data_IF_939723429364
#
_entry.id   IF_939723429364
#
_cell.length_a   1.000
_cell.length_b   1.000
_cell.length_c   1.000
_cell.angle_alpha   90.00
_cell.angle_beta   90.00
_cell.angle_gamma   90.00
#
_symmetry.space_group_name_H-M   'P 1'
#
loop_
_entity.id
_entity.type
_entity.pdbx_description
1 polymer ?
#
# COMPACT_ATOMS: atom_id res chain seq x y z
N UNK A 1 6.24 -24.01 -23.25
CA UNK A 1 4.70 -23.42 -23.49
C UNK A 1 4.79 -22.05 -22.55
N UNK A 2 4.60 -21.73 -22.43
CA UNK A 2 5.03 -19.85 -21.71
C UNK A 2 4.23 -20.47 -20.29
N UNK A 3 4.57 -20.30 -19.00
CA UNK A 3 4.07 -20.54 -18.05
C UNK A 3 3.26 -19.55 -17.35
N UNK A 4 3.67 -18.07 -17.28
CA UNK A 4 3.29 -17.04 -17.43
C UNK A 4 1.37 -16.77 -17.39
N UNK A 5 0.72 -17.34 -18.43
CA UNK A 5 -0.84 -17.31 -18.42
C UNK A 5 -1.49 -18.16 -17.60
N UNK A 6 -0.53 -19.48 -17.31
CA UNK A 6 -1.40 -20.47 -16.06
C UNK A 6 -1.21 -19.76 -14.83
N UNK A 7 0.29 -18.91 -14.19
CA UNK A 7 0.56 -18.40 -13.38
C UNK A 7 -0.60 -17.76 -13.01
N UNK A 8 -1.06 -16.70 -13.91
CA UNK A 8 -1.92 -15.61 -13.81
C UNK A 8 -3.12 -16.32 -13.96
N UNK A 9 -3.62 -17.29 -14.64
CA UNK A 9 -4.70 -17.89 -14.04
C UNK A 9 -5.08 -18.55 -12.53
N UNK A 10 -3.56 -18.63 -11.64
CA UNK A 10 -3.76 -18.98 -10.61
C UNK A 10 -3.77 -17.98 -9.59
N UNK A 11 -3.26 -16.58 -10.12
CA UNK A 11 -3.12 -15.67 -9.25
C UNK A 11 -4.53 -15.23 -9.48
N UNK A 12 -5.33 -14.33 -10.62
CA UNK A 12 -6.68 -14.33 -10.58
C UNK A 12 -7.46 -15.24 -9.66
N UNK A 13 -7.73 -16.68 -9.66
CA UNK A 13 -8.35 -17.60 -8.78
C UNK A 13 -8.16 -17.11 -6.82
N UNK A 14 -6.56 -17.01 -6.70
CA UNK A 14 -6.60 -16.99 -5.58
C UNK A 14 -7.10 -14.97 -4.99
N UNK A 15 -6.89 -13.67 -6.18
CA UNK A 15 -7.36 -13.04 -6.04
C UNK A 15 -8.96 -13.06 -5.71
N UNK A 16 -9.83 -13.53 -6.35
CA UNK A 16 -10.94 -13.74 -6.43
C UNK A 16 -11.14 -14.41 -4.86
N UNK A 17 -10.69 -15.56 -4.26
CA UNK A 17 -11.02 -15.50 -2.61
C UNK A 17 -10.17 -14.73 -1.71
N UNK A 18 -9.66 -13.88 -1.74
CA UNK A 18 -9.49 -12.84 -0.67
C UNK A 18 -8.68 -13.43 0.21
N UNK A 19 -8.73 -12.88 1.56
CA UNK A 19 -7.92 -13.22 2.27
C UNK A 19 -7.65 -15.15 2.65
N UNK A 20 -8.77 -15.67 2.19
CA UNK A 20 -8.79 -17.09 2.44
C UNK A 20 -7.82 -17.56 0.99
N UNK A 21 -7.78 -17.12 0.12
CA UNK A 21 -6.80 -17.30 -1.44
C UNK A 21 -5.49 -18.11 -0.73
N UNK A 22 -4.63 -17.32 -0.90
CA UNK A 22 -3.01 -17.77 0.38
C UNK A 22 -3.31 -18.66 1.31
N UNK A 23 -3.66 -18.11 2.25
CA UNK A 23 -3.84 -18.56 3.47
C UNK A 23 -4.78 -20.30 3.40
N UNK A 24 -5.63 -19.97 2.36
CA UNK A 24 -6.57 -21.50 2.08
C UNK A 24 -5.33 -21.97 1.54
N UNK A 25 -4.94 -21.48 0.44
CA UNK A 25 -3.98 -22.30 -0.55
C UNK A 25 -2.85 -23.33 0.69
N UNK A 26 -2.35 -22.12 1.89
CA UNK A 26 -1.03 -22.86 2.81
C UNK A 26 -2.17 -23.79 3.86
N UNK A 27 -3.38 -24.06 4.29
CA UNK A 27 -4.13 -25.03 4.73
C UNK A 27 -3.90 -25.99 3.91
N UNK A 28 -4.52 -26.11 2.80
CA UNK A 28 -3.91 -26.96 1.59
C UNK A 28 -3.29 -27.63 1.45
N UNK A 29 -2.10 -26.97 1.24
CA UNK A 29 -0.52 -27.68 0.94
C UNK A 29 -0.67 -28.49 2.14
N UNK A 30 -0.54 -27.87 3.62
CA UNK A 30 -0.65 -28.94 4.90
C UNK A 30 -1.67 -30.04 4.88
N UNK A 31 -3.22 -30.15 4.14
CA UNK A 31 -3.85 -31.31 4.33
C UNK A 31 -3.33 -32.41 2.94
N UNK A 32 -2.65 -31.90 1.72
CA UNK A 32 -2.05 -32.23 1.31
C UNK A 32 -1.16 -33.15 0.94
N UNK A 33 -0.05 -32.33 1.86
CA UNK A 33 1.17 -33.42 2.19
C UNK A 33 0.94 -34.26 3.47
N UNK A 34 0.86 -35.42 2.92
CA UNK A 34 -0.22 -36.51 3.61
C UNK A 34 1.49 -37.17 4.30
N UNK A 35 2.22 -36.72 3.92
CA UNK A 35 3.97 -37.59 4.58
C UNK A 35 4.36 -36.77 5.20
N UNK A 36 3.72 -35.71 6.13
CA UNK A 36 4.01 -34.94 6.83
C UNK A 36 5.36 -33.97 6.32
N UNK A 37 5.99 -33.93 5.04
CA UNK A 37 7.58 -33.77 4.95
C UNK A 37 7.76 -32.22 3.79
N UNK A 38 6.89 -31.63 4.41
CA UNK A 38 6.62 -30.22 4.55
C UNK A 38 6.95 -29.88 2.77
N UNK A 39 6.78 -30.74 1.70
CA UNK A 39 6.53 -30.55 0.72
C UNK A 39 5.38 -31.30 -0.37
N UNK A 40 4.88 -31.23 -1.64
CA UNK A 40 3.77 -31.34 -2.30
C UNK A 40 4.78 -32.26 -3.44
N UNK A 41 4.66 -33.72 -4.01
CA UNK A 41 4.92 -34.06 -5.05
C UNK A 41 3.94 -33.62 -6.06
N UNK A 42 4.38 -34.15 -7.04
CA UNK A 42 3.65 -33.98 -8.51
C UNK A 42 1.56 -34.42 -8.59
N UNK A 43 1.77 -35.81 -7.78
CA UNK A 43 0.37 -35.96 -7.48
C UNK A 43 -0.25 -35.22 -6.86
N UNK A 44 0.13 -35.04 -5.73
CA UNK A 44 -0.51 -34.48 -4.12
C UNK A 44 -0.39 -32.74 -5.07
N UNK A 45 0.13 -32.35 -5.54
CA UNK A 45 -0.16 -30.75 -6.38
C UNK A 45 -1.50 -31.11 -7.47
N UNK A 46 -1.29 -32.35 -8.40
CA UNK A 46 -2.79 -32.35 -8.97
C UNK A 46 -3.82 -32.29 -8.60
N UNK A 47 -3.89 -33.42 -7.03
CA UNK A 47 -4.94 -33.16 -5.91
C UNK A 47 -5.54 -31.48 -5.48
N UNK A 48 -3.93 -31.15 -4.83
CA UNK A 48 -4.29 -29.93 -4.37
C UNK A 48 -5.38 -29.19 -5.39
N UNK A 49 -4.91 -28.99 -6.69
CA UNK A 49 -5.29 -28.37 -7.86
C UNK A 49 -6.99 -28.43 -8.09
N UNK A 50 -6.87 -29.91 -7.97
CA UNK A 50 -8.17 -30.43 -8.24
C UNK A 50 -9.53 -29.64 -6.87
N UNK A 51 -9.07 -30.01 -5.86
CA UNK A 51 -9.73 -29.69 -4.68
C UNK A 51 -10.01 -28.54 -4.39
N UNK A 52 -9.37 -27.18 -5.43
CA UNK A 52 -9.36 -25.98 -5.15
C UNK A 52 -9.88 -25.47 -6.48
N UNK A 53 -10.63 -26.40 -7.01
CA UNK A 53 -11.41 -25.86 -8.50
C UNK A 53 -10.89 -24.96 -9.27
N UNK A 54 -9.53 -25.30 -9.23
CA UNK A 54 -8.56 -24.10 -10.28
C UNK A 54 -8.54 -23.86 -11.46
N UNK A 55 -9.02 -25.26 -12.14
CA UNK A 55 -9.95 -25.78 -13.60
C UNK A 55 -8.54 -25.59 -14.35
N UNK A 56 -7.52 -25.86 -13.77
CA UNK A 56 -6.08 -26.19 -14.35
C UNK A 56 -6.15 -27.66 -15.31
N UNK A 57 -5.73 -27.98 -16.43
CA UNK A 57 -5.34 -28.75 -17.49
C UNK A 57 -3.74 -30.44 -16.42
N UNK A 58 -4.13 -31.29 -16.65
CA UNK A 58 -2.60 -31.78 -16.06
C UNK A 58 -1.44 -31.47 -16.87
N UNK A 59 -1.50 -30.93 -17.90
CA UNK A 59 -0.39 -30.24 -19.12
C UNK A 59 0.28 -28.90 -18.21
N UNK A 60 -1.22 -28.26 -17.41
CA UNK A 60 -0.90 -26.40 -16.94
C UNK A 60 -0.49 -26.69 -15.48
N UNK A 61 -0.65 -27.84 -14.90
CA UNK A 61 -0.04 -28.43 -13.27
C UNK A 61 1.47 -28.76 -13.34
N UNK A 62 1.79 -29.62 -14.36
CA UNK A 62 3.08 -29.68 -14.84
C UNK A 62 4.36 -29.04 -15.16
N UNK A 63 3.60 -27.75 -15.54
CA UNK A 63 4.40 -26.26 -16.33
C UNK A 63 4.57 -25.65 -14.82
N UNK A 64 3.21 -25.64 -14.29
CA UNK A 64 3.43 -24.88 -12.52
C UNK A 64 4.26 -25.51 -11.69
N UNK A 65 4.59 -26.82 -11.31
CA UNK A 65 5.16 -27.47 -10.97
C UNK A 65 7.17 -27.43 -10.86
N UNK A 66 7.11 -27.72 -12.86
CA UNK A 66 8.25 -27.39 -13.06
C UNK A 66 9.05 -25.35 -12.92
N UNK A 67 7.92 -24.94 -12.87
CA UNK A 67 8.21 -23.29 -12.80
C UNK A 67 8.43 -23.09 -11.02
N UNK A 68 7.95 -24.04 -10.32
CA UNK A 68 7.93 -23.74 -8.35
C UNK A 68 9.17 -24.40 -7.97
N UNK A 69 9.57 -25.92 -8.33
CA UNK A 69 10.61 -26.43 -7.90
C UNK A 69 11.91 -25.58 -8.55
N UNK A 70 12.40 -24.92 -7.34
CA UNK A 70 13.89 -24.28 -8.10
C UNK A 70 14.86 -25.68 -7.46
N UNK A 71 14.81 -26.62 -6.62
CA UNK A 71 15.65 -27.49 -6.14
C UNK A 71 15.77 -28.42 -7.11
N UNK A 72 14.97 -28.78 -8.45
CA UNK A 72 15.05 -29.65 -9.05
C UNK A 72 14.66 -31.17 -8.60
N UNK A 73 14.21 -31.07 -7.78
CA UNK A 73 14.16 -32.69 -6.38
C UNK A 73 12.54 -33.23 -6.98
N UNK A 74 11.70 -32.95 -7.69
CA UNK A 74 10.40 -33.24 -8.23
C UNK A 74 9.61 -33.30 -7.34
N UNK A 75 9.51 -31.89 -6.31
CA UNK A 75 8.67 -31.73 -5.26
C UNK A 75 9.02 -30.34 -5.12
N UNK A 76 7.44 -29.51 -4.45
CA UNK A 76 7.56 -27.93 -4.42
C UNK A 76 6.99 -28.05 -3.25
N UNK A 77 8.25 -27.55 -2.38
CA UNK A 77 7.93 -26.91 -0.84
C UNK A 77 6.98 -25.54 -0.75
N UNK A 78 6.42 -25.32 0.51
CA UNK A 78 5.39 -24.04 0.52
C UNK A 78 6.28 -22.99 0.43
N UNK A 79 7.68 -22.75 0.61
CA UNK A 79 8.47 -20.96 0.40
C UNK A 79 8.05 -20.91 -1.37
N UNK A 80 8.59 -22.50 -2.16
CA UNK A 80 8.96 -22.45 -3.12
C UNK A 80 7.45 -22.33 -3.78
N UNK A 81 6.27 -23.39 -3.76
CA UNK A 81 4.91 -22.51 -4.13
C UNK A 81 4.51 -21.27 -3.77
N UNK A 82 4.57 -20.31 -2.62
CA UNK A 82 4.50 -18.93 -2.35
C UNK A 82 5.13 -18.12 -3.05
N UNK A 83 6.77 -18.38 -3.41
CA UNK A 83 7.37 -17.32 -4.63
C UNK A 83 6.82 -17.97 -5.94
N UNK A 84 6.59 -18.79 -6.36
CA UNK A 84 6.02 -19.04 -7.66
C UNK A 84 4.35 -18.30 -8.18
N UNK A 85 3.87 -18.55 -6.91
CA UNK A 85 2.73 -17.91 -7.13
C UNK A 85 2.21 -16.54 -6.79
N UNK A 86 3.03 -15.75 -6.11
CA UNK A 86 3.20 -14.17 -5.88
C UNK A 86 3.72 -13.77 -6.88
N UNK A 87 4.95 -14.47 -6.88
CA UNK A 87 5.40 -14.00 -8.78
C UNK A 87 6.63 -12.12 -8.13
N UNK A 88 6.48 -11.76 -8.81
CA UNK A 88 6.74 -9.89 -9.09
C UNK A 88 6.09 -9.39 -7.86
N UNK A 89 6.77 -8.26 -7.26
CA UNK A 89 6.12 -7.21 -6.73
C UNK A 89 5.13 -6.76 -7.59
N UNK A 90 3.56 -6.38 -7.14
CA UNK A 90 3.03 -5.55 -7.41
C UNK A 90 3.52 -4.33 -7.66
N UNK A 91 2.96 -3.54 -8.46
CA UNK A 91 3.81 -2.14 -9.30
C UNK A 91 3.85 -0.73 -7.79
N UNK A 92 2.45 -1.45 -6.77
CA UNK A 92 2.65 -1.08 -5.64
C UNK A 92 3.70 -1.29 -4.70
N UNK A 93 4.15 -2.08 -4.52
CA UNK A 93 5.52 -2.74 -3.54
C UNK A 93 6.44 -2.31 -4.03
N UNK A 94 6.33 -2.50 -5.63
CA UNK A 94 8.09 -1.96 -6.37
C UNK A 94 8.55 -0.67 -6.32
N UNK A 95 7.30 0.59 -6.05
CA UNK A 95 7.55 1.62 -6.20
C UNK A 95 8.01 1.80 -5.05
N UNK A 96 7.71 1.40 -3.60
CA UNK A 96 8.09 1.56 -1.93
C UNK A 96 9.35 0.99 -1.63
N UNK A 97 9.51 -0.34 -2.83
CA UNK A 97 11.20 -1.12 -2.67
C UNK A 97 12.33 0.16 -3.81
N UNK A 98 11.72 0.60 -4.50
CA UNK A 98 12.64 1.42 -5.45
C UNK A 98 12.74 2.83 -5.05
N UNK A 99 12.06 4.00 -4.01
CA UNK A 99 11.99 4.92 -3.38
C UNK A 99 13.03 4.94 -2.69
N UNK A 100 12.88 3.55 -1.43
CA UNK A 100 14.48 3.18 -0.72
C UNK A 100 15.45 2.83 -1.36
N UNK A 101 15.79 2.40 -2.10
CA UNK A 101 16.87 1.91 -3.02
C UNK A 101 17.32 3.50 -3.53
N UNK A 102 16.84 4.04 -4.27
CA UNK A 102 17.09 5.68 -4.94
C UNK A 102 17.46 6.50 -4.02
N UNK A 103 17.11 6.20 -2.30
CA UNK A 103 17.93 7.12 -1.53
C UNK A 103 19.06 6.73 -0.49
N UNK A 104 19.23 5.13 -0.78
CA UNK A 104 20.40 4.64 -0.44
C UNK A 104 21.46 5.05 -1.11
N UNK A 105 20.91 4.79 -2.36
CA UNK A 105 22.13 5.04 -3.31
C UNK A 105 22.41 6.50 -3.76
N UNK A 106 21.43 7.77 -3.19
CA UNK A 106 21.55 8.88 -3.20
C UNK A 106 23.17 9.23 -2.08
N UNK A 107 23.25 8.51 -0.54
CA UNK A 107 23.57 8.35 0.14
C UNK A 107 25.03 8.03 -0.28
N UNK A 108 25.10 6.92 -0.72
CA UNK A 108 26.20 6.31 -1.42
C UNK A 108 26.72 7.00 -2.42
N UNK A 109 26.60 8.09 -3.40
CA UNK A 109 27.03 8.90 -4.22
C UNK A 109 26.21 9.03 -5.67
N UNK A 110 25.26 7.85 -5.56
CA UNK A 110 24.51 8.12 -7.38
C UNK A 110 25.11 7.24 -7.87
N UNK A 111 25.71 6.52 -7.49
CA UNK A 111 26.91 5.32 -8.78
C UNK A 111 25.96 4.53 -9.06
N UNK A 112 24.62 4.01 -8.82
CA UNK A 112 23.60 3.00 -9.31
C UNK A 112 23.70 2.00 -8.58
N UNK A 113 24.40 1.10 -7.20
CA UNK A 113 24.61 0.17 -6.74
C UNK A 113 24.55 0.51 -5.11
N UNK A 114 24.36 -0.42 -4.30
CA UNK A 114 24.44 -0.07 -3.13
C UNK A 114 25.83 -1.02 -2.42
N UNK A 115 26.25 -0.39 -1.66
CA UNK A 115 27.40 -0.71 -1.09
C UNK A 115 26.81 -1.55 0.68
N UNK A 116 27.71 -1.93 0.84
CA UNK A 116 27.05 -2.70 2.53
C UNK A 116 27.70 -1.79 3.72
N UNK A 117 28.60 -0.93 3.33
CA UNK A 117 28.66 0.30 4.25
C UNK A 117 27.84 1.32 4.31
N UNK A 118 26.75 1.52 3.04
CA UNK A 118 25.33 2.76 2.91
C UNK A 118 24.66 1.98 3.63
N UNK A 119 24.28 0.63 3.79
CA UNK A 119 23.23 0.08 4.39
C UNK A 119 23.50 0.18 5.71
N UNK A 120 24.19 -0.01 6.42
CA UNK A 120 24.45 -0.02 7.96
C UNK A 120 24.50 0.80 8.89
N UNK A 121 24.48 2.32 8.32
CA UNK A 121 24.06 3.35 9.66
C UNK A 121 22.74 3.33 9.37
N UNK A 122 21.64 3.41 8.59
CA UNK A 122 20.90 3.45 8.05
C UNK A 122 19.71 2.15 8.53
N UNK A 123 19.79 0.70 8.45
CA UNK A 123 19.07 0.01 8.33
C UNK A 123 18.28 -0.56 9.94
N UNK A 124 17.23 -0.86 10.12
CA UNK A 124 16.86 -0.52 11.10
C UNK A 124 16.05 -1.95 11.61
N UNK A 125 16.74 -3.14 12.11
CA UNK A 125 16.42 -4.41 12.31
C UNK A 125 15.68 -4.28 14.25
N UNK A 126 15.16 -2.86 14.29
CA UNK A 126 14.42 -2.66 15.26
C UNK A 126 12.92 -3.30 15.18
N UNK A 127 12.51 -3.90 13.99
CA UNK A 127 11.00 -4.37 13.57
C UNK A 127 10.96 -5.66 13.07
N UNK A 128 12.62 -6.32 12.77
CA UNK A 128 12.53 -7.32 12.47
C UNK A 128 11.69 -8.73 13.91
N UNK A 129 11.12 -9.48 13.08
CA UNK A 129 10.37 -10.39 13.89
C UNK A 129 11.53 -11.55 14.70
N UNK A 130 12.52 -11.88 14.23
CA UNK A 130 13.66 -12.39 15.29
C UNK A 130 14.00 -11.67 16.33
N UNK A 131 14.46 -10.32 15.70
CA UNK A 131 15.19 -9.69 16.71
C UNK A 131 14.07 -8.93 17.88
N UNK A 132 12.67 -9.17 17.44
CA UNK A 132 12.01 -8.53 18.89
C UNK A 132 11.71 -9.69 19.25
N UNK A 133 11.91 -10.94 18.91
CA UNK A 133 11.99 -12.11 19.69
C UNK A 133 12.85 -12.41 20.01
N UNK A 134 14.11 -11.61 20.40
CA UNK A 134 15.18 -11.95 20.84
C UNK A 134 16.16 -12.77 20.52
N UNK A 135 15.87 -13.51 19.30
CA UNK A 135 16.19 -15.06 18.85
C UNK A 135 17.54 -14.45 17.90
N UNK A 136 18.06 -13.11 17.32
CA UNK A 136 18.54 -12.94 16.68
C UNK A 136 19.07 -11.63 16.92
N UNK A 137 20.26 -11.13 16.81
CA UNK A 137 21.09 -10.07 17.10
C UNK A 137 20.96 -9.09 15.82
N UNK A 138 20.80 -7.54 15.72
CA UNK A 138 21.21 -6.99 14.95
C UNK A 138 22.15 -7.43 14.04
N UNK A 139 23.27 -7.29 14.06
CA UNK A 139 24.56 -7.47 13.40
C UNK A 139 23.84 -9.05 12.61
N UNK A 140 23.28 -9.62 12.96
CA UNK A 140 22.97 -11.10 12.33
C UNK A 140 21.99 -10.81 11.27
N UNK A 141 20.93 -10.09 11.87
CA UNK A 141 19.53 -9.63 11.29
C UNK A 141 20.06 -8.80 9.59
N UNK A 142 21.14 -8.09 9.84
CA UNK A 142 22.21 -7.42 8.57
C UNK A 142 22.59 -8.15 7.45
N UNK A 143 23.18 -9.41 8.32
CA UNK A 143 24.16 -10.31 7.70
C UNK A 143 23.27 -11.44 6.82
N UNK A 144 22.13 -11.82 7.37
CA UNK A 144 21.19 -12.64 6.65
C UNK A 144 20.59 -11.60 5.72
N UNK A 145 19.91 -10.84 5.40
CA UNK A 145 19.55 -10.21 4.34
C UNK A 145 20.75 -9.54 3.47
N UNK A 146 21.57 -9.37 4.09
CA UNK A 146 23.13 -9.32 3.34
C UNK A 146 23.25 -10.90 2.25
N UNK A 147 23.44 -12.04 2.88
CA UNK A 147 23.65 -12.98 2.35
C UNK A 147 22.35 -13.74 1.44
N UNK A 148 20.94 -12.74 1.89
CA UNK A 148 19.91 -12.92 0.78
C UNK A 148 20.13 -12.09 -0.42
N UNK A 149 21.17 -10.99 -0.94
CA UNK A 149 21.39 -10.34 -1.47
C UNK A 149 22.29 -11.64 -2.08
N UNK A 150 23.54 -12.28 -2.09
CA UNK A 150 24.59 -12.93 -2.14
C UNK A 150 24.09 -14.27 -2.68
N UNK A 151 23.00 -14.44 -2.19
CA UNK A 151 22.60 -16.26 -2.62
C UNK A 151 21.72 -16.48 -3.79
N UNK A 152 21.62 -15.35 -4.47
CA UNK A 152 21.18 -15.70 -5.87
C UNK A 152 22.34 -16.19 -7.09
N UNK A 153 21.45 -17.40 -7.17
CA UNK A 153 22.96 -18.43 -8.28
C UNK A 153 23.80 -17.66 -9.43
N UNK A 154 23.27 -16.49 -10.02
CA UNK A 154 24.01 -15.64 -10.68
C UNK A 154 24.40 -14.30 -10.73
N UNK A 155 24.41 -13.97 -9.06
CA UNK A 155 25.22 -12.42 -8.96
C UNK A 155 26.41 -12.85 -8.81
N UNK A 156 27.25 -11.92 -9.42
CA UNK A 156 28.90 -11.89 -9.43
C UNK A 156 28.52 -11.22 -7.70
N UNK A 157 29.67 -12.22 -6.91
CA UNK A 157 30.07 -11.68 -5.02
C UNK A 157 31.13 -10.55 -5.36
N UNK A 158 30.54 -9.30 -5.76
CA UNK A 158 31.60 -8.15 -6.05
C UNK A 158 31.06 -7.11 -4.85
N UNK A 159 30.46 -7.65 -3.92
CA UNK A 159 29.99 -6.46 -2.72
C UNK A 159 28.98 -5.34 -2.73
N UNK A 160 28.31 -5.22 -4.17
CA UNK A 160 27.70 -4.57 -4.30
C UNK A 160 26.31 -4.95 -4.59
N UNK A 161 25.38 -4.16 -4.72
CA UNK A 161 23.54 -4.61 -4.92
C UNK A 161 23.18 -3.61 -5.93
N UNK A 162 22.82 -4.26 -7.16
CA UNK A 162 22.20 -3.49 -8.23
C UNK A 162 20.85 -3.78 -7.60
N UNK A 163 20.08 -2.44 -8.40
CA UNK A 163 18.64 -2.47 -8.32
C UNK A 163 17.76 -3.67 -8.33
N UNK A 164 18.27 -4.34 -9.40
CA UNK A 164 17.73 -5.61 -9.81
C UNK A 164 17.81 -6.63 -8.64
N UNK A 165 19.03 -7.08 -8.20
CA UNK A 165 18.82 -7.82 -6.63
C UNK A 165 17.83 -7.20 -5.29
N UNK A 166 17.84 -5.89 -5.61
CA UNK A 166 17.65 -5.38 -4.60
C UNK A 166 16.08 -5.98 -4.80
N UNK A 167 15.47 -5.39 -5.65
CA UNK A 167 13.89 -5.67 -6.32
C UNK A 167 13.58 -7.53 -5.98
N UNK A 168 14.88 -8.65 -6.44
CA UNK A 168 14.35 -9.92 -6.03
C UNK A 168 14.38 -10.56 -4.44
N UNK A 169 15.18 -9.43 -3.88
CA UNK A 169 15.10 -9.69 -2.71
C UNK A 169 13.80 -9.34 -1.88
N UNK A 170 13.52 -8.32 -2.54
CA UNK A 170 11.75 -7.79 -1.97
C UNK A 170 11.11 -8.41 -2.48
N UNK A 171 11.23 -9.49 -3.82
CA UNK A 171 10.02 -9.91 -4.35
C UNK A 171 10.09 -11.38 -3.41
N UNK A 172 10.93 -11.74 -2.91
CA UNK A 172 11.35 -13.15 -2.17
C UNK A 172 10.76 -12.76 -0.34
N UNK A 173 10.67 -11.61 0.34
CA UNK A 173 10.54 -10.90 1.59
C UNK A 173 9.03 -10.73 1.09
N UNK A 174 8.14 -9.96 -0.35
CA UNK A 174 6.74 -10.20 -0.12
C UNK A 174 6.37 -11.80 -0.44
N UNK A 175 6.84 -12.46 -0.76
CA UNK A 175 6.04 -13.44 -1.00
C UNK A 175 5.35 -14.17 -0.11
N UNK A 176 5.86 -14.16 0.94
CA UNK A 176 5.56 -14.11 2.65
C UNK A 176 4.76 -13.58 3.21
N UNK A 177 4.65 -12.11 2.84
CA UNK A 177 3.45 -11.12 3.29
C UNK A 177 2.09 -10.79 2.62
N UNK A 178 1.31 -11.04 2.84
CA UNK A 178 -0.28 -11.40 2.19
C UNK A 178 -0.70 -10.26 2.12
N UNK A 179 -0.77 -8.92 3.03
CA UNK A 179 -1.19 -7.31 2.84
C UNK A 179 -0.55 -6.64 2.43
N UNK A 180 -0.25 -5.51 1.56
CA UNK A 180 0.08 -4.11 1.22
C UNK A 180 0.52 -3.34 2.12
N UNK A 181 -0.29 -3.28 2.97
CA UNK A 181 -0.53 -2.49 4.17
C UNK A 181 0.75 -2.86 5.46
N UNK A 182 0.82 -4.34 5.26
CA UNK A 182 1.62 -4.87 6.54
C UNK A 182 3.19 -4.63 5.59
N UNK A 183 3.16 -5.07 4.39
CA UNK A 183 4.46 -4.70 3.34
C UNK A 183 5.03 -3.01 3.69
N UNK A 184 3.51 -2.20 3.08
CA UNK A 184 4.69 -1.00 3.17
C UNK A 184 5.02 -0.60 4.91
N UNK A 185 3.98 -1.14 5.79
CA UNK A 185 4.73 -0.90 7.03
C UNK A 185 5.94 -1.33 7.59
N UNK A 186 5.90 -2.67 7.15
CA UNK A 186 7.48 -3.36 7.37
C UNK A 186 8.31 -2.36 6.72
N UNK A 187 8.26 -2.27 5.70
CA UNK A 187 9.34 -1.46 5.06
C UNK A 187 9.73 -0.09 5.08
N UNK A 188 8.51 0.58 5.54
CA UNK A 188 8.95 2.10 6.26
C UNK A 188 9.15 2.13 7.48
N UNK A 189 8.99 0.87 8.63
CA UNK A 189 9.65 0.71 9.68
C UNK A 189 11.51 0.23 9.72
N UNK A 190 11.39 -0.28 8.55
CA UNK A 190 12.49 -1.12 8.23
C UNK A 190 13.72 0.11 8.19
N UNK A 191 13.10 1.30 7.45
CA UNK A 191 13.97 1.89 6.57
C UNK A 191 13.66 3.89 7.51
N UNK A 192 12.84 3.64 8.83
CA UNK A 192 12.59 4.60 9.52
C UNK A 192 13.78 5.32 10.08
N UNK A 193 14.91 5.48 9.76
CA UNK A 193 16.69 6.02 9.86
C UNK A 193 16.83 6.72 8.80
N UNK A 194 16.29 5.91 7.39
CA UNK A 194 16.86 6.95 6.26
C UNK A 194 16.04 8.16 6.22
N UNK A 195 16.79 9.35 6.36
CA UNK A 195 16.11 10.28 6.19
C UNK A 195 16.58 11.52 5.11
N UNK A 196 15.64 12.28 4.40
CA UNK A 196 15.87 13.40 3.37
C UNK A 196 15.99 14.85 4.20
N UNK A 197 16.77 15.24 3.72
CA UNK A 197 17.06 16.41 4.32
C UNK A 197 15.93 17.66 3.11
N UNK A 198 15.38 18.02 3.80
CA UNK A 198 14.07 19.23 3.39
C UNK A 198 14.76 20.94 2.85
N UNK A 199 14.10 21.58 2.53
CA UNK A 199 15.11 22.63 1.82
C UNK A 199 14.99 23.90 3.00
N UNK A 200 13.77 23.33 4.00
CA UNK A 200 13.87 24.39 5.41
C UNK A 200 15.37 23.64 6.07
N UNK A 201 15.87 22.99 5.70
CA UNK A 201 16.97 22.09 6.64
C UNK A 201 16.24 20.66 7.38
N UNK A 202 15.36 20.89 8.10
CA UNK A 202 15.23 19.87 8.64
C UNK A 202 15.12 18.32 8.28
N UNK A 203 14.58 17.29 8.73
CA UNK A 203 14.98 15.92 7.93
C UNK A 203 13.35 15.02 8.48
N UNK A 204 13.25 14.39 7.26
CA UNK A 204 11.74 13.67 7.35
C UNK A 204 12.19 12.24 7.17
N UNK A 205 11.81 10.77 7.53
CA UNK A 205 11.76 9.92 6.65
C UNK A 205 11.61 9.50 5.31
N UNK A 206 12.51 8.94 4.83
CA UNK A 206 12.20 9.03 3.25
C UNK A 206 11.50 7.96 2.77
N UNK A 207 10.78 7.38 3.61
CA UNK A 207 9.08 6.22 3.20
C UNK A 207 8.39 6.82 4.43
N UNK A 208 7.60 7.02 4.33
CA UNK A 208 6.28 6.90 4.93
C UNK A 208 5.26 6.40 4.25
N UNK A 209 4.92 5.63 4.90
CA UNK A 209 3.60 4.80 4.03
C UNK A 209 2.34 5.02 4.52
N UNK A 210 1.54 5.13 3.85
CA UNK A 210 -0.06 5.61 3.81
C UNK A 210 -0.68 4.28 3.80
N UNK A 211 -1.34 3.51 4.87
CA UNK A 211 -2.34 2.32 4.66
C UNK A 211 -3.64 2.86 4.01
N UNK A 212 -4.16 1.60 3.64
CA UNK A 212 -5.38 1.99 2.52
C UNK A 212 -6.62 2.36 4.18
N UNK A 213 -6.49 1.76 5.00
CA UNK A 213 -7.47 2.25 5.55
C UNK A 213 -7.30 3.97 6.56
N UNK A 214 -6.27 4.42 6.50
CA UNK A 214 -5.83 5.81 6.13
C UNK A 214 -6.15 6.44 5.37
N UNK A 215 -6.44 5.78 3.70
CA UNK A 215 -7.05 6.83 2.58
C UNK A 215 -7.99 6.29 2.47
N UNK A 216 -8.64 4.87 2.84
CA UNK A 216 -10.45 5.14 3.19
C UNK A 216 -11.12 6.59 4.17
N UNK A 217 -10.38 6.65 5.23
CA UNK A 217 -10.88 7.81 6.02
C UNK A 217 -10.72 8.96 6.09
N UNK A 218 -9.37 9.00 5.03
CA UNK A 218 -9.22 10.24 4.08
C UNK A 218 -10.16 10.81 2.97
N UNK A 219 -10.48 9.83 2.87
CA UNK A 219 -12.33 9.89 1.38
C UNK A 219 -13.20 9.90 2.12
N UNK A 220 -13.26 9.46 3.17
CA UNK A 220 -14.50 9.95 4.12
C UNK A 220 -15.13 11.30 4.66
N UNK A 221 -13.38 11.69 4.87
CA UNK A 221 -13.09 13.25 5.21
C UNK A 221 -13.86 13.86 3.94
N UNK A 222 -13.20 13.77 2.70
CA UNK A 222 -13.55 14.79 1.70
C UNK A 222 -14.90 14.62 1.35
N UNK A 223 -15.56 13.47 1.12
CA UNK A 223 -17.11 13.03 1.19
C UNK A 223 -17.71 14.27 1.95
N UNK A 224 -17.37 13.73 3.32
CA UNK A 224 -17.88 14.91 3.88
C UNK A 224 -17.82 16.38 3.43
N UNK A 225 -16.95 16.82 3.34
CA UNK A 225 -16.30 18.10 3.09
C UNK A 225 -17.26 18.39 1.58
N UNK A 226 -17.22 17.60 0.85
CA UNK A 226 -18.48 17.79 -0.54
C UNK A 226 -19.23 17.96 -0.11
N UNK A 227 -20.25 17.26 0.86
CA UNK A 227 -21.14 17.61 1.17
C UNK A 227 -21.69 18.66 2.24
N UNK A 228 -20.73 19.39 3.02
CA UNK A 228 -21.00 20.12 3.33
C UNK A 228 -22.17 21.03 3.42
N UNK A 229 -22.03 21.49 2.20
CA UNK A 229 -23.03 23.00 1.42
C UNK A 229 -24.36 22.25 0.89
N UNK A 230 -24.72 20.71 0.27
CA UNK A 230 -25.57 20.33 -0.63
C UNK A 230 -26.14 19.47 0.41
N UNK A 231 -27.50 18.75 0.02
CA UNK A 231 -28.25 17.85 0.69
C UNK A 231 -28.70 16.95 -0.46
N UNK A 232 -28.07 16.86 -1.59
CA UNK A 232 -28.57 15.65 -2.71
C UNK A 232 -27.28 15.52 -3.54
N UNK A 233 -27.44 14.28 -3.77
CA UNK A 233 -25.98 13.88 -4.92
C UNK A 233 -26.43 14.95 -6.34
N UNK A 234 -27.62 15.11 -6.85
CA UNK A 234 -27.79 15.93 -8.25
C UNK A 234 -27.11 16.94 -7.45
N UNK A 235 -27.33 17.99 -6.70
CA UNK A 235 -26.68 19.12 -5.85
C UNK A 235 -25.16 18.86 -6.10
N UNK A 236 -24.70 18.28 -5.49
CA UNK A 236 -22.91 17.41 -5.45
C UNK A 236 -22.99 17.62 -6.39
N UNK A 237 -23.27 16.57 -7.74
CA UNK A 237 -22.66 16.52 -9.17
C UNK A 237 -22.44 17.56 -9.74
N UNK A 238 -23.55 18.61 -9.38
CA UNK A 238 -23.44 20.03 -10.23
C UNK A 238 -22.60 20.99 -9.84
N UNK A 239 -22.47 20.75 -8.16
CA UNK A 239 -21.20 21.64 -7.63
C UNK A 239 -20.00 21.61 -7.94
N UNK A 240 -19.57 20.09 -7.91
CA UNK A 240 -18.39 19.34 -8.57
C UNK A 240 -18.12 19.39 -10.04
N UNK A 241 -19.16 19.46 -10.82
CA UNK A 241 -19.05 19.70 -12.15
C UNK A 241 -18.48 21.44 -12.46
N UNK A 242 -18.93 22.34 -11.72
CA UNK A 242 -18.64 24.07 -11.99
C UNK A 242 -17.42 24.21 -11.39
N UNK A 243 -17.24 22.66 -10.25
CA UNK A 243 -15.73 23.09 -9.80
C UNK A 243 -15.01 22.92 -10.94
N UNK A 244 -15.35 21.54 -11.82
CA UNK A 244 -14.01 21.10 -12.22
C UNK A 244 -14.01 21.43 -13.65
N UNK A 245 -14.48 22.39 -14.16
CA UNK A 245 -14.74 23.11 -15.43
C UNK A 245 -13.47 24.19 -15.28
N UNK A 246 -13.04 24.66 -13.51
CA UNK A 246 -12.22 25.64 -13.34
C UNK A 246 -10.86 24.75 -12.91
N UNK A 247 -10.97 23.91 -12.84
CA UNK A 247 -9.87 23.09 -12.62
C UNK A 247 -9.19 22.50 -13.80
N UNK A 248 -9.83 21.28 -14.69
CA UNK A 248 -9.33 21.01 -15.50
C UNK A 248 -9.15 22.23 -16.53
N UNK A 249 -7.61 22.87 -16.49
CA UNK A 249 -7.34 24.18 -17.18
C UNK A 249 -7.17 23.95 -19.16
N UNK A 250 -6.22 22.43 -18.95
CA UNK A 250 -6.44 22.33 -20.46
C UNK A 250 -7.61 21.92 -20.84
N UNK A 251 -8.76 21.68 -20.78
CA UNK A 251 -9.95 20.84 -21.15
C UNK A 251 -9.68 19.25 -21.70
N UNK A 252 -8.45 18.69 -20.87
CA UNK A 252 -8.43 17.36 -21.35
C UNK A 252 -9.45 16.34 -20.81
N UNK A 253 -10.16 16.64 -19.93
CA UNK A 253 -11.08 15.82 -19.90
C UNK A 253 -10.96 14.96 -18.85
N UNK A 254 -9.65 14.97 -18.75
CA UNK A 254 -9.14 14.04 -17.10
C UNK A 254 -8.32 15.06 -16.52
N UNK A 255 -7.61 14.77 -14.82
CA UNK A 255 -7.11 15.18 -13.52
C UNK A 255 -6.13 14.80 -13.74
N UNK A 256 -4.88 15.63 -13.62
CA UNK A 256 -3.37 15.25 -13.02
C UNK A 256 -3.69 15.71 -11.37
N UNK A 257 -2.71 14.77 -11.06
CA UNK A 257 -2.46 15.27 -9.41
C UNK A 257 -1.75 16.39 -9.42
N UNK A 258 -1.87 17.32 -10.20
CA UNK A 258 -1.85 18.94 -9.58
C UNK A 258 -3.23 19.65 -9.40
N UNK A 259 -3.95 19.35 -10.16
CA UNK A 259 -5.12 19.87 -10.60
C UNK A 259 -6.09 18.91 -9.53
N UNK A 260 -6.31 17.53 -9.15
CA UNK A 260 -6.88 17.06 -7.83
C UNK A 260 -6.49 18.01 -7.24
N UNK A 261 -4.86 18.26 -6.21
CA UNK A 261 -4.90 19.15 -5.31
C UNK A 261 -5.55 20.60 -5.31
N UNK A 262 -5.64 20.84 -6.38
CA UNK A 262 -6.40 22.66 -6.48
C UNK A 262 -7.98 21.62 -6.33
N UNK A 263 -8.45 20.67 -7.04
CA UNK A 263 -9.94 20.98 -6.37
C UNK A 263 -10.11 20.27 -4.86
N UNK A 264 -9.28 19.55 -4.13
CA UNK A 264 -9.43 19.56 -2.43
C UNK A 264 -9.39 20.82 -1.95
N UNK A 265 -8.27 21.93 -2.26
CA UNK A 265 -8.78 23.25 -1.83
C UNK A 265 -9.76 23.91 -2.21
N UNK A 266 -10.85 23.63 -3.27
CA UNK A 266 -12.24 24.16 -3.42
C UNK A 266 -12.88 23.56 -2.22
N UNK A 267 -12.85 22.53 -1.79
CA UNK A 267 -13.43 22.17 -0.54
C UNK A 267 -12.94 22.07 0.58
N UNK A 268 -11.64 23.02 1.20
CA UNK A 268 -11.31 23.92 1.93
C UNK A 268 -10.36 22.47 2.47
N UNK A 269 -9.62 21.44 1.74
CA UNK A 269 -8.70 20.97 2.10
C UNK A 269 -7.55 21.28 1.62
N UNK A 270 -7.15 21.60 2.37
CA UNK A 270 -5.52 22.06 2.27
C UNK A 270 -4.35 21.84 2.17
N UNK A 271 -3.56 20.88 1.27
CA UNK A 271 -2.19 20.00 0.87
C UNK A 271 -0.98 20.51 1.28
N UNK A 272 -0.49 19.28 2.46
CA UNK A 272 0.65 19.94 3.07
C UNK A 272 1.89 20.62 1.47
N UNK A 273 2.71 21.36 1.83
CA UNK A 273 3.91 22.05 1.59
C UNK A 273 3.27 22.91 -0.07
N UNK A 274 2.14 22.71 -0.31
CA UNK A 274 1.43 23.77 -1.38
C UNK A 274 1.62 25.15 -0.90
N UNK A 275 1.25 25.23 0.71
CA UNK A 275 0.91 26.71 0.70
C UNK A 275 2.12 26.94 1.75
N UNK A 276 2.89 28.08 1.95
CA UNK A 276 3.09 28.81 3.63
C UNK A 276 2.70 28.33 4.67
N UNK A 277 3.10 27.63 5.58
CA UNK A 277 2.45 27.33 7.03
C UNK A 277 2.39 26.06 7.77
N UNK A 278 2.60 26.02 8.48
CA UNK A 278 2.31 24.66 8.92
C UNK A 278 0.44 23.94 8.60
N UNK A 279 0.60 22.26 8.54
CA UNK A 279 -0.89 22.14 8.16
C UNK A 279 -1.36 21.63 6.97
N UNK A 280 -2.04 20.97 6.97
CA UNK A 280 -2.97 20.83 5.33
C UNK A 280 -2.87 18.97 5.24
N UNK A 281 -3.37 18.29 4.79
CA UNK A 281 -3.46 16.93 4.20
C UNK A 281 -2.20 16.48 3.79
N UNK A 282 -1.53 15.41 4.62
CA UNK A 282 -0.78 14.23 4.00
C UNK A 282 -0.32 14.79 2.54
N UNK A 283 0.52 15.42 1.53
CA UNK A 283 0.40 14.36 0.10
C UNK A 283 0.83 13.33 -0.45
N UNK A 284 1.34 12.47 0.97
CA UNK A 284 0.94 10.41 0.88
C UNK A 284 -0.65 10.01 0.72
N UNK A 285 -1.78 11.02 1.94
CA UNK A 285 -3.00 10.71 1.86
C UNK A 285 -3.78 10.66 0.21
N UNK A 286 -3.30 12.27 -0.30
CA UNK A 286 -3.57 12.63 -1.31
C UNK A 286 -3.33 11.75 -2.33
N UNK A 287 -2.07 11.45 -2.34
CA UNK A 287 -1.71 10.20 -4.11
C UNK A 287 -2.03 9.22 -3.34
N UNK A 288 -2.62 8.50 -2.31
CA UNK A 288 -2.97 7.39 -2.02
C UNK A 288 -4.22 7.16 -2.27
N UNK A 289 -4.85 8.37 -2.51
CA UNK A 289 -6.47 8.05 -2.56
C UNK A 289 -6.56 8.28 -4.44
N UNK A 290 -5.62 9.30 -5.00
CA UNK A 290 -5.73 9.66 -6.66
C UNK A 290 -5.35 8.10 -7.11
N UNK A 291 -3.88 7.50 -6.39
CA UNK A 291 -3.98 5.96 -7.01
C UNK A 291 -4.67 4.96 -7.06
N UNK A 292 -5.79 5.25 -5.67
CA UNK A 292 -7.16 4.38 -5.74
C UNK A 292 -7.79 4.48 -7.16
N UNK A 293 -8.01 5.81 -7.35
CA UNK A 293 -9.24 5.91 -8.43
C UNK A 293 -8.21 5.65 -9.93
N UNK A 294 -7.12 5.68 -10.24
CA UNK A 294 -6.39 5.98 -10.75
C UNK A 294 -5.98 4.29 -11.89
N UNK A 295 -6.84 3.71 -11.62
CA UNK A 295 -6.66 2.12 -12.30
C UNK A 295 -5.60 1.45 -13.43
N UNK A 296 -5.77 2.58 -14.37
CA UNK A 296 -5.25 2.38 -14.88
C UNK A 296 -3.85 2.96 -15.18
N UNK A 297 -3.38 3.19 -13.68
CA UNK A 297 -1.67 3.78 -13.82
C UNK A 297 -1.42 5.03 -14.85
N UNK A 298 -2.56 5.78 -15.27
CA UNK A 298 -2.35 6.33 -16.26
C UNK A 298 -1.52 7.96 -15.96
N UNK A 299 -1.66 7.75 -14.66
CA UNK A 299 -1.39 9.20 -13.95
C UNK A 299 -2.40 10.61 -14.18
N UNK A 300 -3.65 10.13 -14.96
CA UNK A 300 -5.01 10.98 -14.82
C UNK A 300 -6.06 10.64 -14.74
N UNK A 301 -7.09 10.89 -13.44
CA UNK A 301 -8.37 10.62 -13.28
C UNK A 301 -9.61 10.75 -14.21
N UNK A 302 -10.36 10.29 -14.59
CA UNK A 302 -11.30 10.95 -15.18
C UNK A 302 -12.44 11.18 -14.30
N UNK A 303 -12.69 11.96 -14.35
CA UNK A 303 -13.28 12.82 -12.69
C UNK A 303 -14.52 12.49 -12.63
N UNK A 304 -15.45 11.92 -13.83
CA UNK A 304 -17.09 11.19 -13.57
C UNK A 304 -16.84 10.27 -13.40
N UNK A 305 -15.86 9.58 -13.37
CA UNK A 305 -16.06 8.00 -12.98
C UNK A 305 -15.48 8.10 -11.60
N UNK A 306 -14.70 8.70 -11.33
CA UNK A 306 -14.28 9.47 -9.69
C UNK A 306 -15.08 9.82 -8.56
N UNK A 307 -16.31 10.61 -9.27
CA UNK A 307 -17.22 11.37 -8.54
C UNK A 307 -17.96 9.90 -8.40
N UNK A 308 -18.47 9.37 -9.50
CA UNK A 308 -19.61 8.01 -9.30
C UNK A 308 -19.34 7.02 -8.20
N UNK A 309 -17.94 6.88 -8.53
CA UNK A 309 -17.54 5.51 -7.70
C UNK A 309 -17.17 5.75 -6.20
N UNK A 310 -17.24 7.36 -5.99
CA UNK A 310 -17.05 7.94 -4.57
C UNK A 310 -18.53 8.29 -4.21
N UNK A 311 -19.45 8.39 -4.54
CA UNK A 311 -20.57 8.88 -4.31
C UNK A 311 -21.85 6.99 -4.16
N UNK A 312 -21.19 6.23 -5.14
CA UNK A 312 -21.99 4.84 -5.35
C UNK A 312 -21.66 4.11 -3.83
N UNK A 313 -20.89 4.30 -3.19
CA UNK A 313 -20.20 3.41 -1.84
C UNK A 313 -20.61 4.20 -0.35
N UNK A 314 -21.03 5.60 -0.92
CA UNK A 314 -21.68 6.18 0.15
C UNK A 314 -22.89 6.80 0.61
N UNK A 315 -23.27 6.55 1.72
CA UNK A 315 -24.65 6.31 2.11
C UNK A 315 -24.57 7.89 3.27
N UNK A 316 -25.58 9.18 2.96
CA UNK A 316 -25.19 10.02 3.38
C UNK A 316 -25.52 10.30 4.53
N UNK A 317 -25.11 10.83 5.44
CA UNK A 317 -26.09 10.91 7.21
C UNK A 317 -27.20 11.23 7.47
N UNK A 318 -27.96 10.63 7.72
CA UNK A 318 -29.02 11.32 7.81
C UNK A 318 -29.43 12.45 8.85
N UNK A 319 -29.51 13.57 8.16
CA UNK A 319 -29.73 14.93 8.61
C UNK A 319 -30.60 14.88 9.94
N UNK A 320 -30.83 15.16 11.32
CA UNK A 320 -31.46 15.66 12.34
C UNK A 320 -32.31 16.14 11.60
N UNK A 321 -33.50 15.67 11.65
CA UNK A 321 -34.92 16.09 11.16
C UNK A 321 -34.72 17.47 12.23
N UNK A 322 -35.32 18.85 11.75
CA UNK A 322 -35.14 20.10 12.41
C UNK A 322 -36.70 20.42 12.42
N UNK A 323 -37.17 20.08 13.53
CA UNK A 323 -38.38 20.74 13.44
C UNK A 323 -38.86 22.25 12.92
N UNK A 324 -39.84 22.67 12.09
CA UNK A 324 -39.70 23.97 12.21
C UNK A 324 -40.75 24.94 12.56
N UNK A 325 -40.70 24.65 14.06
CA UNK A 325 -41.97 25.20 15.16
C UNK A 325 -41.68 25.74 16.02
N UNK A 326 -40.26 26.47 16.42
CA UNK A 326 -39.85 27.17 17.20
C UNK A 326 -39.25 28.81 17.00
N UNK A 327 -40.06 29.21 17.65
CA UNK A 327 -39.43 30.92 17.71
C UNK A 327 -38.66 31.37 18.91
N UNK A 328 -37.54 32.65 19.03
CA UNK A 328 -37.17 33.39 20.09
C UNK A 328 -35.55 33.28 20.12
N UNK A 329 -34.96 34.23 19.98
CA UNK A 329 -34.90 35.48 20.35
C UNK A 329 -32.99 36.11 20.02
N UNK A 330 -33.55 37.71 20.11
CA UNK A 330 -32.32 38.36 20.74
C UNK A 330 -30.86 38.63 19.99
N UNK A 331 -30.84 39.85 19.22
CA UNK A 331 -30.08 40.22 18.64
C UNK A 331 -28.97 40.81 19.66
N UNK A 332 -27.93 40.88 19.66
CA UNK A 332 -26.69 41.63 20.12
C UNK A 332 -25.33 41.62 19.00
N UNK A 333 -24.63 43.12 19.11
CA UNK A 333 -23.85 43.56 18.22
C UNK A 333 -22.06 43.72 19.18
N UNK A 334 -21.05 43.20 18.20
CA UNK A 334 -19.89 43.69 17.73
C UNK A 334 -18.81 43.50 19.17
N UNK A 335 -18.26 42.50 18.70
CA UNK A 335 -16.87 42.31 19.55
C UNK A 335 -15.53 41.69 18.74
N UNK A 336 -14.66 41.97 17.85
CA UNK A 336 -13.57 41.26 17.28
C UNK A 336 -12.57 40.61 18.41
N UNK A 337 -12.47 40.07 18.75
CA UNK A 337 -10.87 39.36 19.76
C UNK A 337 -11.20 37.45 18.58
N UNK A 338 -10.26 37.57 18.48
CA UNK A 338 -9.90 35.85 18.40
C UNK A 338 -9.18 35.76 19.44
N UNK A 339 -9.75 34.47 19.95
CA UNK A 339 -9.25 33.49 21.27
C UNK A 339 -9.94 32.23 21.40
N UNK A 340 -9.61 30.78 20.74
CA UNK A 340 -10.42 29.88 21.05
C UNK A 340 -10.30 28.97 20.18
N UNK A 341 -9.12 27.93 19.86
CA UNK A 341 -8.59 26.88 19.42
C UNK A 341 -9.59 25.50 20.23
N UNK A 342 -10.20 26.08 20.97
CA UNK A 342 -10.72 25.00 21.73
C UNK A 342 -11.76 23.22 21.56
N UNK A 343 -12.36 23.52 20.13
CA UNK A 343 -13.04 22.26 19.40
C UNK A 343 -11.82 21.27 18.61
N UNK A 344 -10.80 21.65 19.20
CA UNK A 344 -9.34 20.57 18.53
C UNK A 344 -8.95 19.57 19.54
N UNK A 345 -9.56 19.90 21.07
CA UNK A 345 -9.54 18.82 22.22
C UNK A 345 -10.53 17.48 22.38
N UNK A 346 -11.04 17.40 21.22
CA UNK A 346 -12.11 16.53 21.82
C UNK A 346 -12.36 15.38 19.88
N UNK A 347 -11.16 14.39 20.41
CA UNK A 347 -11.17 13.21 19.43
C UNK A 347 -10.15 12.73 19.63
N UNK A 348 -9.49 12.54 20.67
CA UNK A 348 -8.63 11.72 21.03
C UNK A 348 -9.35 10.74 22.24
N UNK A 349 -9.56 9.48 21.22
CA UNK A 349 -11.09 8.58 21.62
C UNK A 349 -11.24 7.24 21.25
N UNK A 350 -10.41 6.73 19.71
CA UNK A 350 -10.99 5.49 19.82
C UNK A 350 -9.86 4.33 19.69
N UNK A 351 -8.61 4.67 20.60
CA UNK A 351 -8.00 3.42 21.13
C UNK A 351 -7.38 3.50 22.41
N UNK A 352 -8.88 2.96 23.12
CA UNK A 352 -8.68 2.17 24.36
C UNK A 352 -9.91 1.92 24.36
N UNK A 353 -9.90 -0.11 23.90
CA UNK A 353 -10.24 -1.10 24.52
C UNK A 353 -9.75 -2.57 23.58
N UNK A 354 -8.19 -2.89 22.99
CA UNK A 354 -8.51 -4.21 24.51
C UNK A 354 -7.07 -4.67 24.82
N UNK A 355 -7.26 -4.17 26.26
CA UNK A 355 -6.35 -4.85 27.38
C UNK A 355 -6.93 -5.95 28.44
N UNK A 356 -6.64 -7.14 28.71
CA UNK A 356 -6.43 -8.04 29.55
C UNK A 356 -7.83 -8.43 30.26
N UNK A 357 -7.99 -9.84 29.47
CA UNK A 357 -7.77 -10.84 30.68
C UNK A 357 -6.99 -12.05 29.89
#
# INVERSE_FOLDING_TARGET
MDVEPVLEKLRAHMRSRGVEGIRGLGRHFKMVDRGGSGSVNADEFVYACRINNLGLSPAEVRLLMQAFDLHDNGQVNYQEFLRGVRGRLTQQRKKLVRMVFDALDAIGGHNGYLMMDDLKPVYSVTNHPLVKAGKMTKDGALQEMINGFEGLKEAPHDGKVSLEEWVRYYEEVSASIDHDDYFGNMLAGTWAHLKKKRADGTTAPVLKFTSSAEVEAFEKILINAMYAKVTSDVQLKIQVEKQFANIDKNKSGTVSMDEFMLGLEKFGMHVEGRRPGPGGSRLSLVQGLFDKYDVDASGALNYHDFVEAMLSKYEPPLKPHVDPGMPSGGRSRKGAMYPGTEYLARSNGVFRELGQS
#
